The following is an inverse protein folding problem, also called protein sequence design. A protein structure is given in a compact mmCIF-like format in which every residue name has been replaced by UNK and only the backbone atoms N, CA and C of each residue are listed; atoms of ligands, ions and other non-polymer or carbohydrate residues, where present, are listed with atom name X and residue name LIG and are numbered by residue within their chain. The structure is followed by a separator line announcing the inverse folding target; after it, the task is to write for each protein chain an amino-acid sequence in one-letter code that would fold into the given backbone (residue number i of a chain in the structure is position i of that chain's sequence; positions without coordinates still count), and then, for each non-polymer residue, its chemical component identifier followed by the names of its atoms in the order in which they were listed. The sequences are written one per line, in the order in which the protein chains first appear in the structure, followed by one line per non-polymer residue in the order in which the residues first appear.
data_IF_825800763710
#
_entry.id   IF_825800763710
#
_cell.length_a   1.000
_cell.length_b   1.000
_cell.length_c   1.000
_cell.angle_alpha   90.00
_cell.angle_beta   90.00
_cell.angle_gamma   90.00
#
_symmetry.space_group_name_H-M   'P 1'
#
loop_
_entity.id
_entity.type
_entity.pdbx_description
1 polymer ?
#
# COMPACT_ATOMS: atom_id res chain seq x y z
N UNK A 1 -35.89 53.01 -6.41
CA UNK A 1 -34.45 51.53 -7.18
C UNK A 1 -34.32 50.92 -6.29
N UNK A 2 -34.64 49.32 -5.88
CA UNK A 2 -34.56 48.73 -4.43
C UNK A 2 -32.56 48.53 -4.48
N UNK A 3 -32.16 48.56 -3.79
CA UNK A 3 -30.13 48.27 -3.68
C UNK A 3 -30.32 46.59 -3.18
N UNK A 4 -30.10 46.11 -4.11
CA UNK A 4 -29.83 44.71 -3.97
C UNK A 4 -28.13 44.40 -3.43
N UNK A 5 -28.11 45.40 -2.78
CA UNK A 5 -26.25 44.77 -2.56
C UNK A 5 -26.06 44.22 -1.62
N UNK A 6 -26.70 43.53 -0.69
CA UNK A 6 -26.93 42.85 0.67
C UNK A 6 -26.43 41.24 0.43
N UNK A 7 -27.47 40.67 -1.08
CA UNK A 7 -27.67 39.42 -0.68
C UNK A 7 -26.75 38.38 -1.49
N UNK A 8 -25.06 39.27 -2.01
CA UNK A 8 -24.21 38.37 -3.16
C UNK A 8 -23.52 37.62 -1.97
N UNK A 9 -22.88 38.43 -0.85
CA UNK A 9 -22.45 37.47 0.17
C UNK A 9 -23.06 36.38 0.97
N UNK A 10 -23.82 36.36 0.98
CA UNK A 10 -24.85 35.46 1.76
C UNK A 10 -24.80 34.11 1.08
N UNK A 11 -25.20 33.85 -0.53
CA UNK A 11 -25.48 33.16 -1.14
C UNK A 11 -24.28 32.57 -1.46
N UNK A 12 -22.69 33.09 -1.77
CA UNK A 12 -21.31 32.07 -1.87
C UNK A 12 -20.91 31.28 -0.36
N UNK A 13 -21.17 31.93 0.45
CA UNK A 13 -21.24 31.16 1.59
C UNK A 13 -21.76 30.22 2.12
N UNK A 14 -23.08 30.39 2.13
CA UNK A 14 -23.92 28.94 2.15
C UNK A 14 -23.62 27.89 1.24
N UNK A 15 -23.20 28.31 -0.09
CA UNK A 15 -22.76 27.30 -0.82
C UNK A 15 -21.09 26.13 0.14
N UNK A 16 -20.12 27.17 0.35
CA UNK A 16 -19.43 26.53 1.01
C UNK A 16 -19.13 25.94 1.84
N UNK A 17 -20.32 26.63 2.63
CA UNK A 17 -20.97 25.59 3.76
C UNK A 17 -21.49 24.39 3.80
N UNK A 18 -22.58 23.94 2.54
CA UNK A 18 -22.81 23.12 2.05
C UNK A 18 -21.75 21.82 1.31
N UNK A 19 -20.74 22.61 0.57
CA UNK A 19 -19.57 21.53 0.22
C UNK A 19 -18.80 21.40 1.14
N UNK A 20 -18.26 21.83 2.23
CA UNK A 20 -17.45 21.57 3.44
C UNK A 20 -18.00 20.19 4.50
N UNK A 21 -19.37 20.55 4.68
CA UNK A 21 -20.62 19.26 4.98
C UNK A 21 -20.11 18.26 4.11
N UNK A 22 -20.50 18.06 3.01
CA UNK A 22 -20.36 17.75 2.09
C UNK A 22 -19.36 16.50 2.27
N UNK A 23 -18.21 16.90 2.17
CA UNK A 23 -16.84 16.79 1.88
C UNK A 23 -16.81 15.90 3.01
N UNK A 24 -17.20 16.32 4.11
CA UNK A 24 -16.91 15.88 5.41
C UNK A 24 -17.54 15.00 5.89
N UNK A 25 -18.77 14.74 5.26
CA UNK A 25 -19.38 13.42 5.53
C UNK A 25 -19.28 12.32 4.70
N UNK A 26 -18.62 12.53 3.17
CA UNK A 26 -17.84 11.71 2.45
C UNK A 26 -16.71 11.37 3.09
N UNK A 27 -16.16 11.78 3.60
CA UNK A 27 -14.83 11.79 4.73
C UNK A 27 -14.84 10.52 5.45
N UNK A 28 -16.08 11.28 6.57
CA UNK A 28 -16.44 10.12 7.49
C UNK A 28 -16.95 8.50 6.82
N UNK A 29 -17.64 8.58 5.69
CA UNK A 29 -18.02 7.61 5.42
C UNK A 29 -16.70 6.65 4.83
N UNK A 30 -16.33 7.17 4.17
CA UNK A 30 -14.84 6.77 3.30
C UNK A 30 -13.77 6.17 4.69
N UNK A 31 -13.79 6.79 5.49
CA UNK A 31 -12.88 5.86 7.12
C UNK A 31 -13.59 5.35 7.64
N UNK A 32 -14.92 5.23 7.67
CA UNK A 32 -15.57 3.90 8.23
C UNK A 32 -15.91 2.67 7.79
N UNK A 33 -15.92 3.00 6.21
CA UNK A 33 -16.48 1.46 5.46
C UNK A 33 -14.54 1.18 5.43
N UNK A 34 -14.01 2.40 4.90
CA UNK A 34 -11.93 2.11 4.57
C UNK A 34 -12.28 1.93 3.04
N UNK A 35 -11.46 2.61 2.57
CA UNK A 35 -11.51 3.34 1.39
C UNK A 35 -10.85 1.64 0.65
N UNK A 36 -10.57 0.56 0.86
CA UNK A 36 -10.48 -0.36 0.50
C UNK A 36 -11.36 -1.05 -0.32
N UNK A 37 -12.76 -0.82 0.00
CA UNK A 37 -13.93 -1.03 -0.59
C UNK A 37 -13.95 -0.41 -2.16
N UNK A 38 -13.65 1.24 -1.84
CA UNK A 38 -14.14 2.11 -3.41
C UNK A 38 -13.10 2.09 -3.89
N UNK A 39 -11.55 1.45 -3.62
CA UNK A 39 -10.79 1.02 -4.90
C UNK A 39 -10.31 -0.33 -5.32
N UNK A 40 -11.76 -1.09 -5.59
CA UNK A 40 -11.10 -2.50 -6.23
C UNK A 40 -9.96 -2.14 -7.42
N UNK A 41 -10.02 -1.38 -8.16
CA UNK A 41 -9.33 -1.67 -9.30
C UNK A 41 -8.05 -0.78 -8.69
N UNK A 42 -7.20 -0.59 -8.05
CA UNK A 42 -6.01 -0.33 -7.38
C UNK A 42 -5.46 -1.86 -7.63
N UNK A 43 -4.93 -1.77 -8.36
CA UNK A 43 -3.76 -3.34 -8.06
C UNK A 43 -3.45 -3.60 -6.93
N UNK A 44 -3.05 -4.03 -6.17
CA UNK A 44 -3.09 -4.26 -4.39
C UNK A 44 -1.58 -4.87 -4.97
N UNK A 45 -0.93 -4.16 -5.31
CA UNK A 45 0.79 -4.75 -5.16
C UNK A 45 1.06 -4.18 -3.93
N UNK A 46 2.64 -5.65 -3.21
CA UNK A 46 2.80 -5.68 -1.88
C UNK A 46 4.16 -5.57 -2.26
N UNK A 47 4.89 -5.40 -3.23
CA UNK A 47 6.49 -5.74 -3.44
C UNK A 47 6.97 -5.12 -2.54
N UNK A 48 6.67 -3.84 -2.53
CA UNK A 48 7.61 -2.44 -1.53
C UNK A 48 7.58 -3.33 -0.29
N UNK A 49 6.57 -3.55 0.70
CA UNK A 49 6.10 -4.22 1.73
C UNK A 49 6.93 -5.12 1.79
N UNK A 50 6.97 -6.40 1.40
CA UNK A 50 7.72 -7.29 1.04
C UNK A 50 9.16 -7.18 1.03
N UNK A 51 9.88 -6.49 0.13
CA UNK A 51 11.49 -5.63 0.33
C UNK A 51 11.56 -5.12 1.85
N UNK A 52 10.67 -4.35 2.28
CA UNK A 52 10.80 -3.95 3.65
C UNK A 52 10.65 -4.96 4.94
N UNK A 53 9.99 -6.12 4.60
CA UNK A 53 10.23 -7.18 5.41
C UNK A 53 11.24 -7.61 5.61
N UNK A 54 11.76 -8.06 4.01
CA UNK A 54 13.16 -8.50 3.67
C UNK A 54 14.26 -7.87 4.16
N UNK A 55 14.34 -6.93 3.96
CA UNK A 55 15.17 -5.95 4.44
C UNK A 55 15.39 -5.45 6.31
N UNK A 56 14.01 -5.62 6.63
CA UNK A 56 14.17 -5.67 8.36
C UNK A 56 14.66 -7.25 8.64
N UNK A 57 14.27 -8.30 7.95
CA UNK A 57 14.56 -9.36 8.62
C UNK A 57 16.07 -9.95 8.31
N UNK A 58 16.60 -9.27 7.27
CA UNK A 58 18.00 -9.49 6.94
C UNK A 58 19.26 -8.16 8.11
N UNK A 59 18.43 -7.19 8.16
CA UNK A 59 19.08 -6.32 9.38
C UNK A 59 19.29 -6.57 11.07
N UNK A 60 18.49 -7.18 11.52
CA UNK A 60 18.37 -7.40 12.47
C UNK A 60 18.74 -9.43 12.68
N UNK A 61 18.82 -10.04 11.46
CA UNK A 61 19.87 -11.32 11.89
C UNK A 61 18.51 -12.40 11.77
N UNK A 62 17.36 -12.24 12.21
CA UNK A 62 16.20 -12.97 11.92
C UNK A 62 16.24 -14.25 10.34
N UNK A 63 16.86 -15.08 11.13
CA UNK A 63 17.06 -16.31 9.92
C UNK A 63 16.22 -17.05 10.16
N UNK A 64 15.18 -17.28 10.65
CA UNK A 64 13.53 -17.71 10.27
C UNK A 64 12.65 -17.11 9.73
N UNK A 65 12.96 -15.48 9.56
CA UNK A 65 11.76 -14.54 8.78
C UNK A 65 12.53 -14.19 7.56
N UNK A 66 13.72 -14.47 7.27
CA UNK A 66 14.22 -14.42 6.02
C UNK A 66 14.11 -15.66 5.60
N UNK A 67 14.54 -16.85 5.61
CA UNK A 67 15.09 -18.07 5.05
C UNK A 67 13.50 -19.02 4.68
N UNK A 68 12.73 -18.87 6.22
CA UNK A 68 11.39 -19.87 6.29
C UNK A 68 10.12 -19.17 6.18
N UNK A 69 9.91 -17.87 6.68
CA UNK A 69 8.54 -17.15 6.75
C UNK A 69 8.01 -16.95 5.50
N UNK A 70 6.89 -17.63 4.61
CA UNK A 70 6.11 -17.42 3.30
C UNK A 70 5.66 -15.98 3.55
N UNK A 71 5.72 -15.34 2.46
CA UNK A 71 5.13 -14.12 2.02
C UNK A 71 4.32 -14.21 0.82
N UNK A 72 3.20 -14.10 1.11
CA UNK A 72 2.19 -13.96 -0.09
C UNK A 72 2.60 -12.69 -0.92
N UNK A 73 3.59 -13.22 -2.30
CA UNK A 73 3.68 -11.57 -3.19
C UNK A 73 2.39 -11.59 -3.93
N UNK A 74 2.08 -10.21 -4.39
CA UNK A 74 1.26 -9.42 -5.05
C UNK A 74 2.26 -8.58 -6.18
N UNK A 75 2.79 -9.02 -7.33
CA UNK A 75 3.14 -7.36 -7.79
C UNK A 75 2.22 -6.95 -8.77
N UNK A 76 1.14 -7.15 -8.84
CA UNK A 76 -0.42 -6.44 -9.71
C UNK A 76 -0.80 -7.48 -10.94
N UNK A 77 0.57 -7.71 -11.36
CA UNK A 77 0.57 -8.40 -12.74
C UNK A 77 0.76 -10.00 -13.21
N UNK A 78 1.38 -10.45 -12.18
CA UNK A 78 1.14 -12.04 -12.35
C UNK A 78 0.47 -12.54 -10.79
N UNK A 79 0.30 -13.68 -10.97
CA UNK A 79 -0.25 -14.39 -10.41
C UNK A 79 0.12 -14.50 -9.34
N UNK A 80 -0.47 -14.58 -7.97
CA UNK A 80 0.13 -14.15 -6.71
C UNK A 80 0.45 -15.77 -6.20
N UNK A 81 1.67 -15.55 -5.17
CA UNK A 81 2.53 -16.92 -5.10
C UNK A 81 3.23 -16.50 -3.54
N UNK A 82 3.79 -17.15 -2.87
CA UNK A 82 3.99 -17.66 -1.82
C UNK A 82 5.58 -18.50 -1.72
N UNK A 83 6.29 -17.45 -1.12
CA UNK A 83 7.87 -17.51 -1.40
C UNK A 83 8.50 -16.83 -0.27
N UNK A 84 9.59 -17.48 0.25
CA UNK A 84 10.54 -16.56 1.52
C UNK A 84 11.53 -15.34 1.00
N UNK A 85 11.69 -14.79 1.32
CA UNK A 85 12.96 -13.75 1.02
C UNK A 85 14.01 -14.31 0.66
N UNK A 86 14.62 -15.24 1.42
CA UNK A 86 16.10 -16.44 0.88
C UNK A 86 15.68 -16.40 -0.61
N UNK A 87 14.38 -16.88 -1.12
CA UNK A 87 13.90 -18.09 -2.28
C UNK A 87 13.36 -16.49 -3.69
N UNK A 88 12.84 -15.42 -2.82
CA UNK A 88 13.01 -13.92 -3.66
C UNK A 88 13.99 -13.62 -4.20
N UNK A 89 15.20 -13.76 -3.82
CA UNK A 89 16.42 -12.91 -3.76
C UNK A 89 17.67 -14.09 -4.79
N UNK A 90 17.13 -15.79 -4.85
CA UNK A 90 17.61 -16.57 -5.23
C UNK A 90 17.44 -17.19 -6.46
N UNK A 91 15.99 -17.27 -6.53
CA UNK A 91 15.76 -17.96 -7.73
C UNK A 91 15.61 -16.99 -8.90
N UNK A 92 16.05 -17.45 -10.11
CA UNK A 92 16.05 -16.74 -11.12
C UNK A 92 14.83 -16.50 -11.74
N UNK A 93 13.94 -17.15 -11.54
CA UNK A 93 12.60 -16.51 -12.04
C UNK A 93 11.81 -15.30 -11.84
N UNK A 94 12.28 -14.92 -10.07
CA UNK A 94 11.78 -13.47 -9.52
C UNK A 94 13.04 -12.69 -10.06
N UNK A 95 13.84 -12.66 -9.88
CA UNK A 95 15.18 -12.03 -10.18
C UNK A 95 15.09 -11.32 -11.76
N UNK A 96 14.61 -12.00 -12.60
CA UNK A 96 14.06 -11.60 -13.39
C UNK A 96 13.00 -10.66 -13.64
N UNK A 97 11.69 -10.61 -12.73
CA UNK A 97 10.61 -9.66 -12.44
C UNK A 97 11.35 -8.53 -11.98
N UNK A 98 12.30 -8.06 -10.79
CA UNK A 98 12.81 -6.85 -11.07
C UNK A 98 12.30 -6.45 -9.47
N UNK A 99 12.11 -7.28 -8.67
CA UNK A 99 11.83 -6.55 -7.31
C UNK A 99 12.37 -5.89 -6.71
N UNK A 100 14.06 -5.99 -6.85
CA UNK A 100 14.73 -5.09 -5.98
C UNK A 100 14.63 -5.44 -4.47
N UNK A 101 14.74 -6.98 -4.54
CA UNK A 101 14.94 -7.12 -3.19
C UNK A 101 16.34 -7.55 -2.84
N UNK A 102 16.80 -7.32 -2.26
CA UNK A 102 18.51 -7.58 -2.01
C UNK A 102 18.89 -8.94 -1.13
N UNK A 103 19.98 -10.12 -1.33
CA UNK A 103 20.58 -10.98 -1.08
C UNK A 103 20.84 -10.22 0.37
N UNK A 104 20.86 -11.36 1.11
CA UNK A 104 21.28 -10.71 2.29
C UNK A 104 22.59 -11.75 2.91
N UNK A 105 23.65 -10.74 3.49
CA UNK A 105 25.06 -11.45 3.72
C UNK A 105 25.25 -11.89 5.14
N UNK A 106 24.40 -11.43 5.98
CA UNK A 106 24.29 -11.30 7.53
C UNK A 106 23.61 -12.89 7.65
N UNK A 107 22.62 -13.24 7.05
CA UNK A 107 21.52 -13.83 7.45
C UNK A 107 22.19 -15.89 6.92
N UNK A 108 22.65 -16.84 7.08
CA UNK A 108 23.11 -17.88 6.64
C UNK A 108 21.99 -18.81 6.79
N UNK A 109 21.05 -18.90 5.76
CA UNK A 109 19.62 -19.91 5.62
C UNK A 109 20.56 -21.43 5.65
N UNK A 110 19.96 -22.01 6.21
CA UNK A 110 20.14 -23.97 6.13
C UNK A 110 19.53 -24.21 4.95
N UNK A 111 20.14 -24.87 3.84
CA UNK A 111 19.99 -25.09 2.65
C UNK A 111 19.26 -26.80 3.06
N UNK A 112 17.85 -26.94 3.04
CA UNK A 112 16.98 -27.81 2.72
C UNK A 112 16.99 -28.85 1.70
#
# INVERSE_FOLDING_TARGET
MINKKGQGLSTSTIVLIILAVAVLVILILGFSIGWSKFLPFLQSNNVDTIKNACGVACSTGSVYDFCTVQREVNDGTNDKFKDSCYNLTTKVEYASRGYGIETCTTVNCPVA
#
